data_IF_593751643969
#
_entry.id   IF_593751643969
#
_cell.length_a   1.000
_cell.length_b   1.000
_cell.length_c   1.000
_cell.angle_alpha   90.00
_cell.angle_beta   90.00
_cell.angle_gamma   90.00
#
_symmetry.space_group_name_H-M   'P 1'
#
loop_
_entity.id
_entity.type
_entity.pdbx_description
1 polymer ?
#
# COMPACT_ATOMS: atom_id res chain seq x y z
N UNK A 1 -12.38 0.59 -16.46
CA UNK A 1 -12.05 0.44 -15.31
C UNK A 1 -11.82 -1.03 -15.69
N UNK A 2 -10.63 -1.74 -14.50
CA UNK A 2 -10.74 -3.29 -14.34
C UNK A 2 -11.12 -3.47 -13.03
N UNK A 3 -11.21 -4.42 -13.14
CA UNK A 3 -11.56 -5.20 -11.80
C UNK A 3 -10.69 -6.54 -11.17
N UNK A 4 -9.72 -6.13 -10.14
CA UNK A 4 -9.14 -7.79 -9.58
C UNK A 4 -10.18 -8.44 -8.33
N UNK A 5 -10.30 -9.81 -8.60
CA UNK A 5 -10.98 -10.40 -7.45
C UNK A 5 -10.04 -11.32 -6.87
N UNK A 6 -9.64 -11.20 -5.42
CA UNK A 6 -9.03 -11.84 -4.97
C UNK A 6 -9.98 -12.34 -3.47
N UNK A 7 -9.31 -12.28 -2.40
CA UNK A 7 -9.69 -12.37 -0.70
C UNK A 7 -10.71 -10.51 -1.13
N UNK A 8 -10.29 -9.81 -1.85
CA UNK A 8 -11.49 -8.28 -2.19
C UNK A 8 -10.76 -8.51 -3.81
N UNK A 9 -12.27 -7.46 -3.59
CA UNK A 9 -12.35 -6.96 -4.97
C UNK A 9 -12.06 -5.49 -4.70
N UNK A 10 -11.62 -4.88 -6.11
CA UNK A 10 -11.00 -3.50 -6.21
C UNK A 10 -11.36 -2.97 -7.33
N UNK A 11 -11.47 -1.74 -8.03
CA UNK A 11 -11.52 -1.29 -9.53
C UNK A 11 -10.56 -0.38 -9.74
N UNK A 12 -9.86 -0.36 -10.57
CA UNK A 12 -8.88 0.63 -10.84
C UNK A 12 -8.67 1.48 -12.34
N UNK A 13 -7.69 2.04 -13.10
CA UNK A 13 -8.00 2.57 -14.31
C UNK A 13 -7.19 1.89 -15.43
N UNK A 14 -7.97 1.92 -16.56
CA UNK A 14 -7.31 1.12 -17.41
C UNK A 14 -5.93 1.53 -17.79
N UNK A 15 -5.64 2.71 -17.16
CA UNK A 15 -4.13 3.27 -17.78
C UNK A 15 -2.80 2.56 -16.27
N UNK A 16 -3.70 1.82 -15.69
CA UNK A 16 -2.79 1.83 -14.62
C UNK A 16 -2.96 -0.07 -15.46
N UNK A 17 -1.90 -1.00 -14.25
CA UNK A 17 -1.57 -2.14 -14.28
C UNK A 17 -1.39 -2.62 -12.73
N UNK A 18 -1.32 -4.03 -12.50
CA UNK A 18 -1.04 -4.60 -11.28
C UNK A 18 0.23 -5.24 -10.92
N UNK A 19 1.43 -5.40 -10.23
CA UNK A 19 2.12 -6.94 -9.87
C UNK A 19 1.49 -7.80 -8.79
N UNK A 20 1.31 -8.68 -8.84
CA UNK A 20 1.13 -9.54 -7.71
C UNK A 20 2.50 -10.29 -7.46
N UNK A 21 2.98 -9.89 -6.03
CA UNK A 21 4.15 -10.82 -5.55
C UNK A 21 3.61 -11.55 -5.04
N UNK A 22 2.87 -12.03 -4.20
CA UNK A 22 2.03 -13.43 -3.64
C UNK A 22 0.62 -13.34 -3.35
N UNK A 23 0.28 -14.75 -2.61
CA UNK A 23 -1.19 -14.45 -2.30
C UNK A 23 -1.31 -12.77 -1.68
N UNK A 24 -2.71 -12.24 -2.22
CA UNK A 24 -3.26 -11.15 -1.83
C UNK A 24 -1.90 -9.70 -1.47
N UNK A 25 -1.14 -10.09 -1.78
CA UNK A 25 0.15 -8.68 -1.89
C UNK A 25 0.16 -8.38 -3.19
N UNK A 26 -0.50 -7.38 -3.44
CA UNK A 26 -0.63 -6.73 -5.17
C UNK A 26 -0.26 -4.92 -4.75
N UNK A 27 0.81 -4.61 -5.48
CA UNK A 27 0.97 -3.53 -5.75
C UNK A 27 0.02 -2.98 -7.06
N UNK A 28 -0.06 -1.53 -7.53
CA UNK A 28 -0.63 -1.28 -8.33
C UNK A 28 -0.24 0.00 -8.59
N UNK A 29 -0.18 0.69 -10.17
CA UNK A 29 1.09 1.34 -10.21
C UNK A 29 0.58 2.05 -12.06
N UNK A 30 0.38 2.89 -13.05
CA UNK A 30 0.65 3.30 -14.20
C UNK A 30 1.43 2.10 -14.86
N UNK A 31 1.37 1.57 -16.06
CA UNK A 31 1.19 0.75 -16.98
C UNK A 31 3.09 0.44 -17.18
N UNK A 32 3.28 1.25 -17.54
CA UNK A 32 4.72 1.87 -17.85
C UNK A 32 5.53 1.36 -16.55
N UNK A 33 5.32 1.97 -15.32
CA UNK A 33 6.06 1.87 -14.02
C UNK A 33 6.26 0.25 -13.32
N UNK A 34 5.04 0.03 -13.30
CA UNK A 34 4.40 -1.74 -13.18
C UNK A 34 5.72 -2.27 -13.75
N UNK A 35 5.45 -1.91 -15.23
CA UNK A 35 6.41 -3.28 -16.32
C UNK A 35 7.80 -2.73 -15.55
N UNK A 36 8.50 -1.42 -15.69
CA UNK A 36 9.60 -1.03 -15.55
C UNK A 36 10.43 -2.02 -14.21
N UNK A 37 9.15 -1.83 -13.15
CA UNK A 37 9.25 -2.37 -12.10
C UNK A 37 9.76 -3.67 -11.87
N UNK A 38 8.55 -4.56 -13.01
CA UNK A 38 8.03 -5.63 -13.17
C UNK A 38 10.47 -6.24 -13.78
N UNK A 39 10.62 -6.03 -14.38
CA UNK A 39 12.08 -6.18 -15.24
C UNK A 39 12.92 -5.54 -14.42
N UNK A 40 13.26 -4.73 -13.62
CA UNK A 40 14.00 -4.58 -12.72
C UNK A 40 13.93 -6.45 -11.40
N UNK A 41 12.85 -6.50 -10.95
CA UNK A 41 12.80 -7.45 -10.31
C UNK A 41 13.70 -8.50 -11.01
N UNK A 42 13.04 -8.66 -11.93
CA UNK A 42 13.49 -9.83 -12.94
C UNK A 42 15.28 -10.12 -12.60
N UNK A 43 15.82 -9.02 -12.90
CA UNK A 43 17.31 -8.57 -13.41
C UNK A 43 17.79 -8.82 -12.01
N UNK A 44 18.92 -9.88 -12.14
CA UNK A 44 19.77 -10.16 -10.53
C UNK A 44 20.88 -8.44 -10.33
N UNK A 45 20.86 -8.00 -11.24
CA UNK A 45 22.13 -6.60 -10.85
C UNK A 45 21.60 -5.78 -10.79
N UNK A 46 19.78 -4.94 -10.99
CA UNK A 46 18.95 -4.05 -10.28
C UNK A 46 19.04 -3.73 -8.45
N UNK A 47 19.27 -4.56 -7.76
CA UNK A 47 18.57 -4.82 -6.39
C UNK A 47 17.08 -5.09 -6.65
N UNK A 48 15.95 -5.39 -5.38
CA UNK A 48 15.13 -5.69 -5.04
C UNK A 48 14.71 -4.00 -4.65
N UNK A 49 13.42 -3.60 -5.40
CA UNK A 49 13.03 -2.61 -4.91
C UNK A 49 11.59 -2.79 -4.20
N UNK A 50 11.72 -2.10 -3.01
CA UNK A 50 10.49 -2.86 -2.21
C UNK A 50 10.32 -1.47 -1.47
N UNK A 51 8.93 -1.42 -1.69
CA UNK A 51 8.19 -0.09 -1.31
C UNK A 51 8.55 1.16 -1.41
N UNK A 52 7.62 2.28 -0.89
CA UNK A 52 8.32 4.12 -1.59
C UNK A 52 7.50 4.10 -2.48
N UNK A 53 8.05 5.12 -3.81
CA UNK A 53 7.08 5.36 -4.89
C UNK A 53 7.70 4.68 -6.46
N UNK A 54 8.12 3.18 -5.64
CA UNK A 54 8.41 2.58 -6.65
C UNK A 54 7.11 1.47 -6.94
N UNK A 55 6.11 1.56 -6.24
CA UNK A 55 5.24 0.78 -5.96
C UNK A 55 4.09 1.77 -5.25
N UNK A 56 3.22 2.65 -6.07
CA UNK A 56 2.66 4.00 -5.80
C UNK A 56 1.07 3.50 -4.69
N UNK A 57 0.63 2.47 -4.76
CA UNK A 57 -0.57 1.78 -4.00
C UNK A 57 -0.05 0.45 -3.82
N UNK A 58 -0.30 0.05 -2.74
CA UNK A 58 -0.17 -1.41 -2.46
C UNK A 58 -1.06 -2.00 -1.47
N UNK A 59 -1.68 -3.44 -1.84
CA UNK A 59 -2.65 -3.89 -1.06
C UNK A 59 -1.82 -5.26 -0.57
N UNK A 60 -2.00 -5.40 1.17
CA UNK A 60 -0.71 -6.24 1.74
C UNK A 60 -1.83 -7.17 2.97
N UNK A 61 -1.99 -8.55 2.47
CA UNK A 61 -2.36 -9.19 4.08
C UNK A 61 -1.51 -9.18 5.22
N UNK A 62 -1.87 -8.33 6.25
CA UNK A 62 -1.09 -8.22 7.27
C UNK A 62 -1.05 -9.52 8.28
N UNK A 63 -0.19 -10.56 8.26
CA UNK A 63 -0.25 -11.47 9.03
C UNK A 63 0.26 -11.12 10.98
N UNK A 64 0.20 -11.91 11.50
CA UNK A 64 0.58 -11.69 13.16
C UNK A 64 2.33 -11.51 12.97
N UNK A 65 3.31 -11.16 12.18
CA UNK A 65 4.33 -11.11 11.77
C UNK A 65 4.54 -9.83 10.93
N UNK A 66 3.63 -8.60 11.44
CA UNK A 66 3.82 -7.56 10.64
C UNK A 66 5.20 -6.54 10.52
N UNK A 67 5.69 -7.07 9.00
CA UNK A 67 6.87 -6.05 9.05
C UNK A 67 6.67 -4.72 8.20
N UNK A 68 6.55 -3.90 8.97
CA UNK A 68 5.94 -2.32 8.98
C UNK A 68 7.69 -1.75 9.55
N UNK A 69 8.16 -1.01 8.48
CA UNK A 69 9.48 -0.42 8.36
C UNK A 69 9.82 -0.11 10.34
N UNK A 70 10.45 -1.12 10.62
CA UNK A 70 10.96 -1.26 12.31
C UNK A 70 10.40 -2.29 13.10
N UNK A 71 10.07 -3.49 12.52
CA UNK A 71 10.27 -4.73 13.12
C UNK A 71 9.32 -5.07 14.35
N UNK A 72 8.08 -4.36 14.53
CA UNK A 72 7.45 -5.00 15.23
C UNK A 72 5.88 -4.92 15.17
N UNK A 73 4.98 -5.26 15.67
CA UNK A 73 3.86 -5.56 15.52
C UNK A 73 2.86 -4.42 16.06
N UNK A 74 3.56 -2.66 16.49
CA UNK A 74 2.82 -1.93 17.20
C UNK A 74 2.13 -0.87 16.31
N UNK A 75 1.33 -0.26 16.51
CA UNK A 75 0.82 1.17 15.83
C UNK A 75 1.97 1.75 14.90
N UNK A 76 1.92 2.71 13.80
CA UNK A 76 3.15 3.00 13.43
C UNK A 76 2.69 4.84 14.82
N UNK A 77 4.20 4.74 14.76
CA UNK A 77 4.54 5.30 16.06
C UNK A 77 5.64 6.45 15.54
N UNK A 78 5.38 7.84 15.86
CA UNK A 78 6.68 8.94 15.98
C UNK A 78 8.15 8.66 16.18
N UNK A 79 8.82 8.69 15.32
CA UNK A 79 10.08 8.37 16.13
C UNK A 79 11.15 9.86 15.25
N UNK A 80 12.31 9.60 15.62
CA UNK A 80 13.36 10.65 14.74
C UNK A 80 13.07 10.49 13.41
N UNK A 81 12.81 9.47 12.67
CA UNK A 81 13.12 9.09 11.36
C UNK A 81 11.54 9.73 10.58
N UNK A 82 10.42 9.59 11.41
CA UNK A 82 9.57 10.38 11.24
C UNK A 82 8.49 10.43 11.96
N UNK A 83 7.01 11.04 11.05
CA UNK A 83 6.04 11.79 12.19
C UNK A 83 4.62 10.81 11.88
N UNK A 84 3.97 10.54 12.64
CA UNK A 84 3.03 9.41 12.45
C UNK A 84 1.48 10.24 13.05
N UNK A 85 0.45 10.17 12.18
CA UNK A 85 -0.84 10.45 13.12
C UNK A 85 -1.82 9.13 12.34
N UNK A 86 -2.82 9.43 13.10
CA UNK A 86 -4.19 8.10 12.93
C UNK A 86 -5.28 8.77 12.74
N UNK A 87 -6.49 8.59 12.33
CA UNK A 87 -7.80 8.73 12.25
C UNK A 87 -8.49 7.49 11.96
N UNK A 88 -9.62 7.46 12.85
CA UNK A 88 -10.55 6.52 12.16
C UNK A 88 -11.40 6.42 10.55
N UNK A 89 -11.32 5.90 10.15
CA UNK A 89 -12.17 6.06 8.66
C UNK A 89 -13.20 5.04 8.83
N UNK A 90 -13.98 5.10 7.53
CA UNK A 90 -14.73 3.86 6.82
C UNK A 90 -14.80 3.27 5.92
N UNK A 91 -13.90 2.21 5.20
CA UNK A 91 -13.90 1.97 4.50
C UNK A 91 -14.90 0.46 4.43
N UNK A 92 -15.93 0.29 3.27
CA UNK A 92 -16.81 -0.96 2.61
C UNK A 92 -17.76 -0.90 3.90
N UNK A 93 -17.71 -0.15 4.94
CA UNK A 93 -18.72 -0.37 6.22
C UNK A 93 -18.03 -0.74 7.28
N UNK A 94 -16.85 -0.85 6.97
CA UNK A 94 -15.80 -1.27 8.16
C UNK A 94 -15.06 -0.39 8.76
N UNK A 95 -15.36 0.03 9.79
CA UNK A 95 -14.30 0.83 10.69
C UNK A 95 -12.41 0.34 10.66
N UNK A 96 -11.96 1.28 10.24
CA UNK A 96 -10.18 1.36 9.68
C UNK A 96 -9.87 2.44 10.09
N UNK A 97 -8.65 2.14 10.08
CA UNK A 97 -7.92 3.53 10.77
C UNK A 97 -6.75 3.55 9.72
N UNK A 98 -6.69 4.99 9.49
CA UNK A 98 -5.84 5.39 7.96
C UNK A 98 -4.47 6.14 9.14
N UNK A 99 -3.49 5.77 9.20
CA UNK A 99 -2.60 6.21 9.55
C UNK A 99 -1.79 7.24 8.27
N UNK A 100 -1.12 8.31 8.74
CA UNK A 100 -0.12 9.52 8.22
C UNK A 100 1.48 9.75 8.45
N UNK A 101 1.85 9.06 7.82
CA UNK A 101 3.37 8.97 7.87
C UNK A 101 4.05 10.32 7.16
N UNK A 102 4.42 11.06 7.68
CA UNK A 102 5.54 12.18 7.04
C UNK A 102 7.14 11.70 7.70
N UNK A 103 7.97 11.55 6.35
CA UNK A 103 9.37 11.43 6.49
C UNK A 103 10.13 12.26 6.75
N UNK A 104 11.18 12.14 7.79
CA UNK A 104 12.25 12.76 8.00
C UNK A 104 13.51 12.44 7.75
N UNK A 105 13.62 11.18 6.70
CA UNK A 105 14.77 10.88 6.38
C UNK A 105 15.30 10.94 4.86
N UNK A 106 16.23 10.49 3.91
CA UNK A 106 16.10 10.58 2.77
C UNK A 106 16.66 8.65 2.44
N UNK A 107 15.45 8.10 1.53
CA UNK A 107 16.29 7.04 1.61
C UNK A 107 15.59 6.48 -0.01
N UNK A 108 16.35 5.46 -0.53
CA UNK A 108 15.25 5.14 -1.95
C UNK A 108 14.30 4.98 -2.14
N UNK A 109 13.74 5.84 -2.97
CA UNK A 109 11.90 6.17 -3.37
C UNK A 109 11.47 6.56 -2.07
N UNK A 110 12.03 6.81 -0.87
CA UNK A 110 11.79 7.77 -0.14
C UNK A 110 12.21 8.97 0.37
N UNK A 111 11.66 10.54 -0.28
CA UNK A 111 12.37 11.82 -0.05
C UNK A 111 11.98 12.35 1.68
N UNK A 112 13.27 13.13 1.51
CA UNK A 112 12.54 14.03 3.59
C UNK A 112 11.34 14.67 3.24
N UNK A 113 10.08 14.65 3.30
CA UNK A 113 9.04 15.47 3.72
C UNK A 113 8.11 14.57 2.61
N UNK A 114 8.55 13.18 2.22
CA UNK A 114 6.78 12.43 1.90
C UNK A 114 6.32 12.09 2.91
N UNK A 115 4.91 12.20 2.32
CA UNK A 115 3.94 11.35 2.82
C UNK A 115 3.43 10.32 2.23
N UNK A 116 3.59 9.00 3.51
CA UNK A 116 2.71 7.74 2.97
C UNK A 116 1.33 7.74 3.68
N UNK A 117 0.40 7.38 3.04
CA UNK A 117 -0.54 6.77 3.64
C UNK A 117 -0.94 5.45 3.65
N UNK A 118 -1.40 5.01 5.22
CA UNK A 118 -1.56 3.44 5.28
C UNK A 118 -3.27 3.15 5.84
N UNK A 119 -4.23 2.60 5.52
CA UNK A 119 -5.38 2.30 5.91
C UNK A 119 -5.00 0.72 6.17
N UNK A 120 -5.20 0.64 7.59
CA UNK A 120 -5.48 -0.86 8.54
C UNK A 120 -7.13 -1.03 8.23
N UNK A 121 -7.29 -2.08 7.54
CA UNK A 121 -9.10 -2.97 7.77
C UNK A 121 -9.12 -4.20 8.13
N UNK A 122 -9.36 -4.18 9.32
CA UNK A 122 -9.61 -6.00 10.32
C UNK A 122 -11.41 -6.01 10.29
N UNK A 123 -11.41 -7.54 9.33
CA UNK A 123 -12.43 -7.93 9.32
C UNK A 123 -12.55 -9.18 10.08
N UNK A 124 -13.03 -9.76 10.78
CA UNK A 124 -13.01 -11.18 11.48
C UNK A 124 -11.29 -11.88 12.09
N UNK A 125 -10.53 -12.53 11.53
CA UNK A 125 -9.39 -12.77 11.28
C UNK A 125 -8.56 -12.41 10.29
N UNK A 126 -8.93 -11.57 9.56
CA UNK A 126 -8.37 -10.81 7.97
C UNK A 126 -8.25 -9.85 8.64
N UNK A 127 -6.89 -9.26 8.43
CA UNK A 127 -6.44 -7.58 8.41
C UNK A 127 -5.34 -7.12 7.38
N UNK A 128 -5.77 -6.28 6.39
CA UNK A 128 -5.00 -5.75 5.23
C UNK A 128 -4.67 -4.66 5.40
N UNK A 129 -3.34 -4.32 5.10
CA UNK A 129 -3.28 -2.41 4.95
C UNK A 129 -3.19 -2.55 2.98
N UNK A 130 -3.24 -1.28 3.11
CA UNK A 130 -4.04 -0.44 1.47
C UNK A 130 -2.86 0.98 1.68
N UNK A 131 -1.74 0.41 1.45
CA UNK A 131 -0.72 1.92 1.48
C UNK A 131 -0.76 2.91 0.05
N UNK A 132 -0.61 4.27 -0.11
CA UNK A 132 -0.18 4.85 -0.74
C UNK A 132 0.81 5.63 -0.58
N UNK A 133 2.02 5.43 -1.17
CA UNK A 133 3.21 5.50 -1.21
C UNK A 133 3.61 6.88 -2.27
N UNK A 134 3.20 7.31 -3.14
CA UNK A 134 3.15 8.54 -3.59
C UNK A 134 1.60 8.81 -4.00
N UNK A 135 1.47 10.60 -3.24
CA UNK A 135 0.67 11.23 -3.14
C UNK A 135 0.39 11.77 -4.50
N UNK A 136 0.81 11.67 -5.80
CA UNK A 136 0.83 12.11 -6.76
C UNK A 136 -0.42 11.41 -7.27
N UNK A 137 -1.32 10.06 -7.20
CA UNK A 137 -1.37 9.35 -6.98
C UNK A 137 -2.69 9.06 -6.37
N UNK A 138 -3.16 10.35 -5.55
CA UNK A 138 -4.08 10.54 -4.23
C UNK A 138 -5.46 9.88 -4.89
N UNK A 139 -5.75 10.54 -5.99
CA UNK A 139 -6.88 10.44 -6.80
C UNK A 139 -7.71 8.83 -7.35
N UNK A 140 -6.33 8.39 -7.33
CA UNK A 140 -6.55 6.98 -7.87
C UNK A 140 -6.83 5.77 -6.75
N UNK A 141 -5.84 6.09 -5.46
CA UNK A 141 -5.83 5.30 -4.11
C UNK A 141 -7.12 5.49 -3.81
N UNK A 142 -7.86 6.55 -3.57
CA UNK A 142 -9.04 6.90 -2.93
C UNK A 142 -10.06 6.53 -3.99
N UNK A 143 -9.65 6.23 -5.32
CA UNK A 143 -11.17 5.32 -5.94
C UNK A 143 -10.75 3.81 -5.49
N UNK A 144 -9.39 3.43 -5.76
CA UNK A 144 -9.06 2.41 -4.92
C UNK A 144 -10.08 2.12 -3.52
N UNK A 145 -9.61 2.55 -3.01
CA UNK A 145 -10.57 2.63 -1.41
C UNK A 145 -11.95 2.38 -1.47
N UNK A 146 -12.57 3.48 -2.16
CA UNK A 146 -13.78 3.44 -2.19
C UNK A 146 -14.58 2.24 -3.53
N UNK A 147 -14.07 1.64 -4.24
CA UNK A 147 -14.26 0.51 -4.31
C UNK A 147 -14.04 -0.79 -3.84
N UNK A 148 -12.86 -0.78 -2.87
CA UNK A 148 -12.56 -2.19 -2.11
C UNK A 148 -13.77 -2.64 -1.04
N UNK A 149 -13.88 -4.11 -1.77
CA UNK A 149 -14.90 -5.11 -0.69
C UNK A 149 -13.90 -6.29 -0.41
N UNK A 150 -14.49 -6.67 0.73
CA UNK A 150 -13.85 -7.74 0.97
C UNK A 150 -15.09 -9.24 0.70
N UNK A 151 -14.31 -10.13 -0.16
CA UNK A 151 -15.17 -11.30 -0.32
C UNK A 151 -15.39 -11.73 -0.21
N UNK A 152 -15.15 -12.68 0.80
CA UNK A 152 -15.45 -13.77 1.97
C UNK A 152 -15.16 -12.92 3.86
N UNK A 153 -16.50 -13.04 4.19
CA UNK A 153 -16.12 -12.74 5.69
C UNK A 153 -16.17 -13.34 6.44
#
# INVERSE_FOLDING_TARGET
MYSLQSDFEIKYPQSWNFYKFQENDIAFGPKELIQANRERLENPNTGAMIGGKAWPVEIEPLNDTLYFYGGNSEPFISDDQRKVSSEEVIIDGIHAVRYTIVFNYEAPYISKGDTIEVVIIEKGAKTYSITLSDQRYRDIYDQILSTFQLTNP
#
